data_IF_313528581043
#
_entry.id   IF_313528581043
#
_cell.length_a   1.000
_cell.length_b   1.000
_cell.length_c   1.000
_cell.angle_alpha   90.00
_cell.angle_beta   90.00
_cell.angle_gamma   90.00
#
_symmetry.space_group_name_H-M   'P 1'
#
loop_
_entity.id
_entity.type
_entity.pdbx_description
1 polymer ?
#
# COMPACT_ATOMS: atom_id res chain seq x y z
N UNK A 1 -54.61 25.14 -29.76
CA UNK A 1 -54.52 24.06 -28.58
C UNK A 1 -52.63 24.10 -28.87
N UNK A 2 -52.06 24.33 -27.66
CA UNK A 2 -50.73 23.84 -27.38
C UNK A 2 -49.72 25.62 -27.78
N UNK A 3 -49.74 26.46 -27.06
CA UNK A 3 -48.58 27.42 -26.95
C UNK A 3 -47.36 26.42 -25.98
N UNK A 4 -46.40 26.27 -26.75
CA UNK A 4 -45.28 25.15 -25.95
C UNK A 4 -44.00 26.51 -25.25
N UNK A 5 -43.96 26.46 -24.15
CA UNK A 5 -43.11 27.48 -23.38
C UNK A 5 -41.64 26.60 -23.62
N UNK A 6 -40.88 27.73 -23.59
CA UNK A 6 -39.20 27.59 -23.92
C UNK A 6 -38.85 27.38 -22.52
N UNK A 7 -38.30 26.09 -21.87
CA UNK A 7 -37.85 25.89 -20.87
C UNK A 7 -36.42 26.07 -20.88
N UNK A 8 -35.87 26.73 -19.73
CA UNK A 8 -34.38 27.00 -19.92
C UNK A 8 -33.45 25.67 -19.45
N UNK A 9 -32.35 26.04 -20.47
CA UNK A 9 -31.85 25.06 -20.53
C UNK A 9 -30.54 25.32 -19.67
N UNK A 10 -30.36 24.96 -18.21
CA UNK A 10 -29.64 25.11 -17.74
C UNK A 10 -28.27 23.92 -17.17
N UNK A 11 -27.23 23.66 -18.77
CA UNK A 11 -26.16 22.46 -18.28
C UNK A 11 -25.55 23.51 -16.94
N UNK A 12 -25.84 22.57 -15.93
CA UNK A 12 -25.58 21.99 -14.61
C UNK A 12 -24.17 21.05 -15.30
N UNK A 13 -22.96 21.19 -15.83
CA UNK A 13 -21.98 20.32 -15.33
C UNK A 13 -21.40 20.12 -14.28
N UNK A 14 -22.23 18.78 -13.35
CA UNK A 14 -21.66 17.97 -12.75
C UNK A 14 -20.37 17.68 -13.19
N UNK A 15 -19.33 18.10 -12.28
CA UNK A 15 -18.30 17.31 -12.57
C UNK A 15 -18.15 15.62 -11.31
N UNK A 16 -18.37 14.70 -12.34
CA UNK A 16 -19.13 13.20 -11.48
C UNK A 16 -16.93 12.73 -11.75
N UNK A 17 -16.79 13.45 -9.84
CA UNK A 17 -15.98 12.52 -9.33
C UNK A 17 -15.77 11.35 -9.97
N UNK A 18 -15.53 10.28 -10.55
CA UNK A 18 -15.73 8.82 -10.02
C UNK A 18 -15.56 8.78 -9.08
N UNK A 19 -16.76 7.92 -8.24
CA UNK A 19 -16.77 7.81 -7.22
C UNK A 19 -15.75 6.37 -6.46
N UNK A 20 -15.37 6.34 -5.69
CA UNK A 20 -14.14 5.26 -5.62
C UNK A 20 -14.99 4.21 -5.11
N UNK A 21 -14.55 2.84 -6.00
CA UNK A 21 -15.38 1.86 -6.18
C UNK A 21 -14.89 0.87 -5.05
N UNK A 22 -15.77 0.62 -3.56
CA UNK A 22 -15.53 -0.02 -2.56
C UNK A 22 -15.78 -1.54 -3.16
N UNK A 23 -15.03 -2.06 -4.34
CA UNK A 23 -15.52 -3.38 -4.92
C UNK A 23 -14.33 -4.49 -3.82
N UNK A 24 -15.21 -4.65 -2.99
CA UNK A 24 -14.58 -5.69 -1.95
C UNK A 24 -13.93 -7.32 -2.98
N UNK A 25 -15.05 -7.41 -3.88
CA UNK A 25 -14.87 -8.71 -4.44
C UNK A 25 -13.16 -8.84 -5.50
N UNK A 26 -12.63 -7.71 -5.24
CA UNK A 26 -11.47 -7.70 -6.11
C UNK A 26 -10.12 -8.17 -4.84
N UNK A 27 -11.01 -8.31 -3.65
CA UNK A 27 -9.82 -8.75 -3.00
C UNK A 27 -9.20 -9.93 -3.25
N UNK A 28 -7.92 -9.75 -3.59
CA UNK A 28 -6.64 -10.33 -3.87
C UNK A 28 -6.25 -11.72 -3.38
N UNK A 29 -6.80 -12.80 -3.80
CA UNK A 29 -6.85 -13.93 -3.23
C UNK A 29 -5.22 -14.21 -2.90
N UNK A 30 -4.58 -14.49 -1.66
CA UNK A 30 -3.25 -14.56 -1.70
C UNK A 30 -2.61 -15.22 -2.26
N UNK A 31 -1.81 -14.48 -3.70
CA UNK A 31 -0.56 -15.28 -4.36
C UNK A 31 -1.10 -16.12 -5.66
N UNK A 32 -2.22 -16.15 -5.75
CA UNK A 32 -3.12 -16.70 -7.17
C UNK A 32 -3.17 -16.41 -8.37
N UNK A 33 -3.00 -14.77 -8.32
CA UNK A 33 -3.10 -14.16 -9.31
C UNK A 33 -4.58 -14.32 -10.21
N UNK A 34 -4.37 -13.50 -11.53
CA UNK A 34 -5.26 -13.88 -12.43
C UNK A 34 -4.28 -14.36 -13.83
N UNK A 35 -3.14 -13.79 -13.66
CA UNK A 35 -2.31 -14.32 -15.07
C UNK A 35 -1.77 -15.76 -14.10
N UNK A 36 -2.07 -16.60 -15.85
CA UNK A 36 -0.88 -17.94 -15.45
C UNK A 36 0.72 -17.65 -15.17
N UNK A 37 1.31 -18.58 -14.05
CA UNK A 37 2.82 -18.38 -13.72
C UNK A 37 3.78 -17.71 -15.24
N UNK A 38 3.66 -18.71 -16.12
CA UNK A 38 4.13 -18.24 -17.04
C UNK A 38 4.41 -17.45 -18.00
N UNK A 39 3.42 -16.57 -17.72
CA UNK A 39 3.20 -15.07 -18.25
C UNK A 39 3.50 -14.33 -17.30
N UNK A 40 3.70 -14.63 -16.21
CA UNK A 40 4.05 -13.52 -14.74
C UNK A 40 5.56 -13.37 -14.87
N UNK A 41 5.81 -11.73 -14.32
CA UNK A 41 7.42 -11.13 -14.09
C UNK A 41 8.00 -12.03 -13.53
N UNK A 42 9.52 -12.51 -14.14
CA UNK A 42 10.17 -13.26 -12.87
C UNK A 42 10.58 -12.13 -11.80
N UNK A 43 11.35 -12.37 -10.85
CA UNK A 43 11.44 -12.02 -9.46
C UNK A 43 11.75 -11.04 -9.83
N UNK A 44 12.88 -11.41 -10.45
CA UNK A 44 14.68 -9.74 -10.28
C UNK A 44 13.62 -8.95 -11.64
N UNK A 45 13.29 -9.05 -12.02
CA UNK A 45 12.22 -7.57 -13.43
C UNK A 45 10.74 -7.20 -12.52
N UNK A 46 10.25 -7.90 -11.53
CA UNK A 46 9.41 -7.56 -10.01
C UNK A 46 9.62 -6.83 -9.21
N UNK A 47 11.23 -6.92 -9.11
CA UNK A 47 12.00 -6.14 -8.17
C UNK A 47 12.33 -4.84 -8.68
N UNK A 48 13.01 -5.04 -9.70
CA UNK A 48 13.46 -3.52 -10.46
C UNK A 48 12.75 -2.70 -10.93
N UNK A 49 11.17 -3.21 -11.43
CA UNK A 49 10.22 -2.24 -12.27
C UNK A 49 9.29 -2.49 -11.60
N UNK A 50 8.24 -3.21 -11.10
CA UNK A 50 7.00 -3.46 -10.47
C UNK A 50 6.99 -2.90 -8.77
N UNK A 51 8.04 -3.34 -8.02
CA UNK A 51 7.78 -3.22 -6.67
C UNK A 51 8.34 -2.02 -6.04
N UNK A 52 8.90 -1.05 -6.80
CA UNK A 52 9.20 0.62 -6.39
C UNK A 52 7.82 1.26 -6.88
N UNK A 53 6.91 0.84 -7.57
CA UNK A 53 5.85 1.90 -8.18
C UNK A 53 4.44 1.61 -6.74
N UNK A 54 4.80 0.15 -6.16
CA UNK A 54 3.89 0.03 -4.94
C UNK A 54 4.38 1.09 -4.04
N UNK A 55 6.25 0.61 -3.59
CA UNK A 55 6.59 1.22 -2.96
C UNK A 55 6.56 2.68 -2.88
N UNK A 56 5.90 3.64 -3.71
CA UNK A 56 5.85 5.04 -4.27
C UNK A 56 4.41 5.24 -3.30
N UNK A 57 3.40 4.48 -3.74
CA UNK A 57 2.18 4.45 -3.50
C UNK A 57 2.21 4.79 -1.51
N UNK A 58 3.05 3.39 -0.91
CA UNK A 58 3.55 3.58 0.76
C UNK A 58 3.95 4.86 0.99
N UNK A 59 4.95 5.32 0.03
CA UNK A 59 5.58 6.26 0.55
C UNK A 59 4.32 7.78 0.72
N UNK A 60 3.81 7.69 -0.12
CA UNK A 60 2.73 8.82 -0.37
C UNK A 60 1.62 8.64 0.95
N UNK A 61 1.78 7.23 1.14
CA UNK A 61 0.40 7.35 2.56
C UNK A 61 1.77 7.82 3.16
N UNK A 62 2.58 7.38 3.64
CA UNK A 62 3.72 7.91 4.59
C UNK A 62 3.94 9.35 5.07
N UNK A 63 4.01 9.74 3.79
CA UNK A 63 3.98 11.34 3.36
C UNK A 63 2.56 11.79 4.20
N UNK A 64 1.32 11.69 4.02
CA UNK A 64 -0.01 12.44 4.20
C UNK A 64 0.16 12.22 5.71
N UNK A 65 0.49 10.79 6.43
CA UNK A 65 1.17 10.30 7.63
C UNK A 65 2.07 11.09 8.92
N UNK A 66 2.40 12.66 7.95
CA UNK A 66 3.35 12.71 9.08
C UNK A 66 4.90 12.44 9.08
N UNK A 67 5.36 11.75 7.45
CA UNK A 67 6.39 11.63 6.63
C UNK A 67 7.26 10.51 7.51
N UNK A 68 6.68 9.77 8.19
CA UNK A 68 7.06 8.61 8.91
C UNK A 68 7.04 7.07 8.42
N UNK A 69 8.03 6.56 8.25
CA UNK A 69 7.45 4.86 7.79
C UNK A 69 8.28 4.29 8.67
N UNK A 70 7.78 3.62 9.47
CA UNK A 70 8.05 2.51 10.56
C UNK A 70 8.31 1.14 10.06
N UNK A 71 9.39 0.44 9.77
CA UNK A 71 9.62 -1.21 9.95
C UNK A 71 9.69 -2.00 10.81
N UNK A 72 9.50 -3.27 10.60
CA UNK A 72 9.79 -4.43 11.04
C UNK A 72 9.87 -5.58 10.64
N UNK A 73 10.72 -6.38 10.95
CA UNK A 73 11.49 -7.19 10.39
C UNK A 73 12.01 -7.45 8.88
N UNK A 74 12.51 -8.50 8.47
CA UNK A 74 12.98 -8.45 7.26
C UNK A 74 12.12 -8.87 6.02
N UNK A 75 12.47 -8.57 4.82
CA UNK A 75 11.90 -8.96 3.46
C UNK A 75 12.86 -10.48 3.39
N UNK A 76 11.79 -11.30 3.13
CA UNK A 76 12.00 -12.99 3.09
C UNK A 76 10.97 -13.30 1.68
N UNK A 77 11.74 -14.62 1.01
CA UNK A 77 11.25 -15.37 0.16
C UNK A 77 10.24 -16.27 0.81
N UNK A 78 9.19 -16.54 0.52
CA UNK A 78 7.87 -17.68 0.84
C UNK A 78 7.84 -18.97 -0.34
N UNK A 79 7.96 -19.92 -0.43
CA UNK A 79 7.51 -20.83 -1.16
C UNK A 79 5.89 -20.33 -1.41
N UNK A 80 5.12 -20.55 -2.65
CA UNK A 80 3.68 -21.06 -3.24
C UNK A 80 3.17 -21.96 -2.35
N UNK A 81 1.85 -21.52 -2.12
CA UNK A 81 1.29 -22.98 -1.94
C UNK A 81 0.97 -24.35 -2.65
N UNK A 82 1.19 -23.70 -4.17
CA UNK A 82 1.40 -24.94 -5.36
C UNK A 82 2.87 -25.78 -5.71
N UNK A 83 2.06 -27.07 -5.86
CA UNK A 83 3.13 -28.35 -5.61
C UNK A 83 4.46 -28.26 -6.17
N UNK A 84 5.06 -26.86 -6.72
CA UNK A 84 6.22 -27.12 -7.73
C UNK A 84 7.11 -26.26 -6.71
N UNK A 85 8.38 -26.79 -6.32
CA UNK A 85 9.25 -25.96 -4.96
C UNK A 85 9.78 -24.95 -5.91
N UNK A 86 9.52 -24.17 -7.21
CA UNK A 86 10.23 -23.30 -8.13
C UNK A 86 9.73 -22.02 -7.69
N UNK A 87 8.30 -21.97 -7.48
CA UNK A 87 7.20 -20.81 -7.76
C UNK A 87 8.06 -20.50 -6.23
N UNK A 88 8.56 -18.93 -6.09
CA UNK A 88 8.07 -17.78 -5.01
C UNK A 88 7.12 -16.80 -5.11
N UNK A 89 6.82 -16.47 -3.42
CA UNK A 89 6.60 -14.98 -3.54
C UNK A 89 7.93 -14.54 -2.30
N UNK A 90 7.44 -13.18 -2.78
CA UNK A 90 8.29 -12.00 -0.99
C UNK A 90 7.53 -11.82 -0.44
N UNK A 91 7.83 -12.10 1.01
CA UNK A 91 6.93 -11.25 1.66
C UNK A 91 8.17 -9.98 1.99
N UNK A 92 7.75 -9.01 1.95
CA UNK A 92 8.06 -7.63 2.25
C UNK A 92 8.49 -7.24 4.00
N UNK A 93 9.02 -6.46 4.21
CA UNK A 93 8.95 -6.05 5.72
C UNK A 93 7.72 -5.57 6.43
N UNK A 94 7.43 -5.58 7.32
CA UNK A 94 6.26 -5.09 7.76
C UNK A 94 5.77 -3.40 8.01
N UNK A 95 5.36 -2.90 7.34
CA UNK A 95 5.28 -1.32 7.26
C UNK A 95 4.03 -0.78 8.05
N UNK A 96 4.30 0.58 9.36
CA UNK A 96 3.59 0.80 9.57
C UNK A 96 3.47 2.47 9.48
N UNK A 97 2.47 3.18 9.50
CA UNK A 97 2.93 4.83 9.76
C UNK A 97 1.56 5.25 10.55
N UNK A 98 1.75 6.70 10.52
CA UNK A 98 0.73 7.15 12.19
C UNK A 98 -0.66 7.19 11.12
N UNK A 99 -1.73 6.71 11.72
CA UNK A 99 -3.43 6.71 11.43
C UNK A 99 -3.36 8.16 10.79
N UNK A 100 -4.20 8.27 9.73
CA UNK A 100 -4.69 9.37 8.49
C UNK A 100 -6.26 9.20 8.69
N UNK A 101 -7.01 10.35 8.51
CA UNK A 101 -8.02 10.03 7.86
C UNK A 101 -8.33 8.61 6.50
N UNK A 102 -9.29 8.40 6.89
CA UNK A 102 -9.55 6.41 5.92
C UNK A 102 -10.04 7.46 4.64
N UNK A 103 -10.56 8.52 4.34
CA UNK A 103 -11.20 8.81 3.04
C UNK A 103 -9.61 9.24 2.57
N UNK A 104 -9.06 10.48 3.34
CA UNK A 104 -7.73 10.19 2.49
C UNK A 104 -6.93 9.05 2.70
N UNK A 105 -6.54 8.08 3.29
CA UNK A 105 -6.18 6.82 3.06
C UNK A 105 -6.78 6.09 1.52
N UNK A 106 -7.96 6.24 1.49
CA UNK A 106 -8.28 5.33 0.38
C UNK A 106 -8.50 6.81 -1.07
N UNK A 107 -8.51 8.08 -1.10
CA UNK A 107 -8.18 8.70 -1.90
C UNK A 107 -6.80 8.53 -2.43
N UNK A 108 -5.51 8.37 -1.68
CA UNK A 108 -4.13 8.67 -1.92
C UNK A 108 -3.91 7.41 -2.51
N UNK A 109 -4.56 6.04 -1.83
CA UNK A 109 -4.12 4.76 -2.44
C UNK A 109 -4.50 4.48 -3.64
N UNK A 110 -6.19 5.63 -4.02
CA UNK A 110 -6.56 5.14 -5.26
C UNK A 110 -5.87 6.26 -6.59
N UNK A 111 -5.34 7.27 -6.28
CA UNK A 111 -5.09 8.05 -7.12
C UNK A 111 -2.89 7.21 -7.02
N UNK A 112 -3.05 6.50 -6.43
CA UNK A 112 -1.22 5.69 -6.79
C UNK A 112 -1.52 4.65 -7.23
N UNK A 113 -3.02 4.10 -7.58
CA UNK A 113 -3.26 2.75 -8.07
C UNK A 113 -3.45 3.06 -9.59
N UNK A 114 -4.06 4.52 -9.58
CA UNK A 114 -4.64 4.57 -11.03
C UNK A 114 -3.27 5.06 -11.66
N UNK A 115 -2.33 6.02 -11.33
CA UNK A 115 -0.84 6.11 -11.50
C UNK A 115 0.15 5.41 -12.33
N UNK A 116 -0.62 4.03 -11.75
CA UNK A 116 0.09 2.74 -12.08
C UNK A 116 -0.19 1.63 -12.57
N UNK A 117 -1.49 2.11 -12.86
CA UNK A 117 -2.67 1.10 -13.93
C UNK A 117 -2.71 0.12 -12.74
N UNK A 118 -3.18 0.07 -11.47
CA UNK A 118 -3.22 -1.25 -10.57
C UNK A 118 -4.78 -0.81 -10.01
N UNK A 119 -5.40 -2.56 -9.92
CA UNK A 119 -5.95 -2.17 -9.19
C UNK A 119 -6.32 -2.43 -7.64
N UNK A 120 -8.06 -1.59 -7.68
CA UNK A 120 -7.95 -0.91 -6.23
C UNK A 120 -9.32 -1.57 -5.47
N UNK A 121 -9.05 -1.47 -4.40
CA UNK A 121 -10.33 -2.25 -3.46
C UNK A 121 -10.27 -1.47 -1.90
N UNK A 122 -11.28 -1.25 -1.49
CA UNK A 122 -11.58 -0.83 0.15
C UNK A 122 -12.61 -1.27 0.64
N UNK A 123 -12.42 -1.66 1.80
CA UNK A 123 -13.49 -2.43 2.60
C UNK A 123 -14.63 -1.01 3.68
N UNK A 124 -15.47 -0.50 3.29
CA UNK A 124 -16.42 0.13 3.62
C UNK A 124 -16.67 0.31 5.49
N UNK A 125 -17.14 -0.84 5.04
CA UNK A 125 -16.89 -1.52 6.97
C UNK A 125 -16.10 -1.64 7.80
N UNK A 126 -16.27 -1.17 9.17
CA UNK A 126 -14.99 -1.49 10.04
C UNK A 126 -15.49 -3.24 10.67
N UNK A 127 -14.26 -4.05 10.84
CA UNK A 127 -14.64 -5.22 11.52
C UNK A 127 -13.46 -5.64 12.31
N UNK A 128 -13.89 -6.74 13.02
CA UNK A 128 -12.72 -7.35 13.71
C UNK A 128 -12.45 -6.22 15.05
N UNK A 129 -11.52 -7.29 16.17
CA UNK A 129 -11.34 -6.64 17.33
C UNK A 129 -10.95 -5.27 17.87
N UNK A 130 -10.05 -4.51 16.77
CA UNK A 130 -9.39 -3.55 16.63
C UNK A 130 -10.00 -2.28 15.59
N UNK A 131 -11.52 -2.38 15.56
CA UNK A 131 -12.27 -1.38 14.79
C UNK A 131 -10.98 -1.36 13.04
N UNK A 132 -11.23 -2.17 12.70
CA UNK A 132 -10.20 -2.15 11.33
C UNK A 132 -11.02 -2.04 9.95
N UNK A 133 -10.72 -1.30 9.07
CA UNK A 133 -10.75 -1.14 7.75
C UNK A 133 -9.81 -1.42 6.93
N UNK A 134 -9.34 -1.89 5.40
CA UNK A 134 -8.87 -1.89 4.76
C UNK A 134 -8.34 -0.86 3.51
N UNK A 135 -7.59 -0.33 2.74
CA UNK A 135 -7.42 -0.44 1.39
C UNK A 135 -6.13 -1.20 0.95
N UNK A 136 -6.93 -1.60 -0.43
CA UNK A 136 -5.76 -2.75 -1.19
C UNK A 136 -5.38 -2.22 -2.36
N UNK A 137 -4.52 -2.01 -2.75
CA UNK A 137 -3.79 -1.82 -4.35
C UNK A 137 -3.08 -3.67 -4.51
N UNK A 138 -3.24 -3.93 -6.00
CA UNK A 138 -2.17 -5.09 -6.69
C UNK A 138 -2.70 -5.31 -8.07
N UNK A 139 -2.41 -6.44 -8.64
CA UNK A 139 -2.27 -6.43 -10.17
C UNK A 139 -2.55 -7.53 -10.47
N UNK A 140 -3.06 -8.17 -11.57
CA UNK A 140 -3.30 -9.20 -12.47
C UNK A 140 -2.36 -10.77 -12.15
N UNK A 141 -0.71 -10.49 -11.61
CA UNK A 141 0.54 -11.05 -11.09
C UNK A 141 0.07 -11.76 -9.72
N UNK A 142 -0.51 -11.31 -8.96
CA UNK A 142 -1.34 -11.40 -7.70
C UNK A 142 -0.43 -10.91 -6.22
N UNK A 143 0.06 -9.87 -6.98
CA UNK A 143 0.86 -8.55 -5.66
C UNK A 143 0.03 -7.91 -5.37
N UNK A 144 0.00 -7.99 -3.86
CA UNK A 144 -0.99 -7.43 -2.82
C UNK A 144 -0.34 -6.29 -2.20
N UNK A 145 -0.77 -5.04 -1.94
CA UNK A 145 -0.59 -3.89 -0.64
C UNK A 145 -1.56 -3.84 0.24
N UNK A 146 -1.58 -4.13 0.87
CA UNK A 146 -2.91 -3.86 1.85
C UNK A 146 -2.81 -2.90 3.06
N UNK A 147 -3.39 -1.94 3.20
CA UNK A 147 -3.04 -0.64 3.79
C UNK A 147 -4.65 -1.08 5.04
N UNK A 148 -3.97 -2.01 6.57
CA UNK A 148 -4.83 -1.78 7.16
C UNK A 148 -4.66 -0.86 8.24
N UNK A 149 -5.62 0.11 8.36
CA UNK A 149 -6.40 1.24 9.29
C UNK A 149 -6.80 0.53 10.25
N UNK A 150 -5.96 0.76 11.26
CA UNK A 150 -6.70 -0.05 12.84
C UNK A 150 -6.58 1.07 13.74
N UNK A 151 -8.09 1.86 13.67
CA UNK A 151 -8.38 2.72 14.34
C UNK A 151 -8.22 2.49 16.03
N UNK A 152 -8.23 1.53 16.33
CA UNK A 152 -8.40 0.98 17.65
C UNK A 152 -6.99 0.93 17.99
N UNK A 153 -5.67 1.41 17.42
CA UNK A 153 -4.51 1.02 17.88
C UNK A 153 -4.10 2.49 17.56
N UNK A 154 -4.09 3.33 16.41
CA UNK A 154 -4.14 4.44 16.38
C UNK A 154 -2.68 4.51 15.02
N UNK A 155 -2.97 3.49 14.56
CA UNK A 155 -1.73 3.30 12.68
C UNK A 155 -2.48 2.97 12.10
N UNK A 156 -1.46 2.68 10.60
CA UNK A 156 -1.94 1.87 9.92
C UNK A 156 -0.96 0.74 9.84
N UNK A 157 -1.53 -0.56 9.14
CA UNK A 157 -0.19 -1.65 9.04
C UNK A 157 -0.39 -1.63 8.22
N UNK A 158 0.36 -1.96 6.84
CA UNK A 158 0.91 -2.13 5.54
C UNK A 158 1.51 -3.61 5.41
N UNK A 159 0.64 -4.66 4.99
CA UNK A 159 1.03 -5.55 4.20
C UNK A 159 1.64 -5.74 2.92
N UNK A 160 2.54 -5.81 2.59
CA UNK A 160 3.52 -6.20 1.17
C UNK A 160 3.77 -7.15 0.96
N UNK A 161 3.11 -7.76 -0.14
CA UNK A 161 3.17 -8.86 -0.79
C UNK A 161 3.91 -9.14 -2.31
N UNK A 162 4.28 -9.77 -2.96
CA UNK A 162 4.51 -10.46 -4.16
C UNK A 162 3.67 -11.51 -4.69
N UNK A 163 2.85 -11.51 -5.57
CA UNK A 163 2.35 -12.94 -6.27
C UNK A 163 3.69 -13.68 -6.44
N UNK A 164 2.97 -15.34 -6.95
CA UNK A 164 3.86 -16.19 -7.25
C UNK A 164 4.24 -15.64 -8.44
N UNK A 165 6.16 -15.92 -8.61
CA UNK A 165 6.91 -15.80 -9.69
C UNK A 165 7.80 -16.76 -9.43
N UNK A 166 8.44 -16.84 -10.74
CA UNK A 166 10.02 -17.96 -11.23
C UNK A 166 11.16 -16.98 -11.30
N UNK A 167 12.18 -17.32 -10.04
CA UNK A 167 13.63 -16.74 -10.83
C UNK A 167 13.91 -16.82 -11.69
N UNK A 168 15.02 -16.03 -12.59
CA UNK A 168 15.16 -16.13 -14.10
C UNK A 168 16.38 -17.56 -14.14
N UNK A 169 16.86 -17.53 -12.88
CA UNK A 169 18.26 -18.72 -12.83
C UNK A 169 17.39 -19.54 -11.66
N UNK A 170 17.63 -21.16 -11.48
CA UNK A 170 17.59 -22.11 -10.76
C UNK A 170 18.91 -21.30 -9.91
N UNK A 171 18.44 -21.20 -8.91
CA UNK A 171 19.40 -21.66 -8.02
C UNK A 171 19.40 -22.94 -7.26
N UNK A 172 20.43 -23.03 -6.39
CA UNK A 172 21.01 -24.26 -5.86
C UNK A 172 19.34 -24.79 -5.23
N UNK A 173 19.02 -26.27 -5.46
CA UNK A 173 17.41 -26.91 -5.34
C UNK A 173 17.49 -27.13 -3.55
N UNK A 174 19.13 -27.45 -3.04
CA UNK A 174 18.82 -27.05 -1.18
C UNK A 174 19.12 -25.91 -0.66
N UNK A 175 18.73 -24.55 -0.84
CA UNK A 175 18.50 -23.41 -0.58
C UNK A 175 18.19 -22.12 -1.65
N UNK A 176 17.23 -22.34 -2.87
CA UNK A 176 16.89 -21.49 -4.05
C UNK A 176 16.93 -20.39 -3.46
N UNK A 177 16.52 -19.76 -2.52
CA UNK A 177 15.89 -18.31 -2.25
C UNK A 177 17.25 -17.85 -1.52
N UNK A 178 18.17 -18.09 -0.99
CA UNK A 178 18.99 -17.11 -0.02
C UNK A 178 20.48 -16.62 -0.85
N UNK A 179 20.54 -16.89 -2.15
CA UNK A 179 21.01 -16.64 -3.00
C UNK A 179 20.16 -15.15 -4.35
N UNK A 180 19.37 -14.76 -3.96
CA UNK A 180 18.85 -14.03 -4.83
C UNK A 180 18.83 -12.69 -3.56
N UNK A 181 19.56 -11.28 -3.67
CA UNK A 181 19.58 -10.37 -2.88
C UNK A 181 17.98 -9.54 -2.73
N UNK A 182 17.41 -9.59 -1.95
CA UNK A 182 16.31 -8.92 -1.44
C UNK A 182 16.98 -7.61 -1.22
N UNK A 183 16.32 -6.78 -2.08
CA UNK A 183 16.40 -4.75 -1.69
C UNK A 183 16.21 -4.85 -0.11
N UNK A 184 17.02 -4.03 0.35
CA UNK A 184 17.15 -3.14 1.47
C UNK A 184 15.71 -2.06 1.49
N UNK A 185 15.24 -1.66 2.66
CA UNK A 185 14.56 -0.58 2.89
C UNK A 185 15.50 0.08 2.44
N UNK A 186 16.14 0.75 2.39
CA UNK A 186 16.96 1.94 1.87
C UNK A 186 16.92 1.82 0.13
N UNK A 187 17.09 0.78 0.10
CA UNK A 187 17.17 1.00 -1.53
C UNK A 187 15.27 0.62 -2.10
N UNK A 188 14.39 -0.22 -1.21
CA UNK A 188 13.11 -0.32 -1.34
C UNK A 188 12.60 1.42 -1.57
N UNK A 189 13.11 2.38 -0.58
CA UNK A 189 12.55 3.75 -0.48
C UNK A 189 13.60 4.62 -0.51
N UNK A 190 14.48 5.34 -1.56
CA UNK A 190 15.54 5.14 -1.81
C UNK A 190 15.36 7.21 -1.37
N UNK A 191 14.14 7.80 -1.17
CA UNK A 191 14.37 9.27 -0.84
C UNK A 191 13.92 9.17 0.55
N UNK A 192 13.94 8.00 1.59
CA UNK A 192 13.93 8.30 3.53
C UNK A 192 15.52 7.88 3.56
N UNK A 193 15.22 8.28 4.67
CA UNK A 193 16.29 8.29 6.00
C UNK A 193 16.19 7.50 6.74
N UNK A 194 17.22 6.74 7.04
CA UNK A 194 16.80 5.54 8.24
C UNK A 194 17.54 6.11 9.40
N UNK A 195 16.82 5.86 10.59
CA UNK A 195 16.67 6.29 12.43
C UNK A 195 16.15 5.12 12.83
N UNK A 196 16.91 4.78 14.16
CA UNK A 196 16.59 4.12 15.20
C UNK A 196 14.98 4.87 15.49
N UNK A 197 14.28 4.12 15.94
CA UNK A 197 13.12 4.22 16.36
C UNK A 197 13.23 4.80 17.98
N UNK A 198 13.49 3.37 18.94
CA UNK A 198 14.06 3.89 19.93
C UNK A 198 15.51 3.61 20.09
N UNK A 199 16.01 4.47 21.01
CA UNK A 199 17.42 4.29 21.31
C UNK A 199 17.55 3.29 22.79
N UNK A 200 18.60 3.00 22.91
CA UNK A 200 19.30 1.97 23.79
C UNK A 200 18.12 2.06 25.21
N UNK A 201 17.90 2.76 25.48
CA UNK A 201 16.87 3.31 26.45
C UNK A 201 15.48 2.92 26.41
N UNK A 202 15.16 2.52 25.51
CA UNK A 202 13.82 2.64 24.82
C UNK A 202 13.04 3.73 24.54
N UNK A 203 13.88 5.05 24.82
CA UNK A 203 13.10 5.93 24.50
C UNK A 203 12.94 6.71 23.05
N UNK A 204 11.50 7.19 22.92
CA UNK A 204 11.46 7.47 21.39
C UNK A 204 12.54 8.61 20.61
N UNK A 205 12.96 8.25 19.46
CA UNK A 205 13.95 9.26 19.20
C UNK A 205 13.00 10.73 18.80
N UNK A 206 14.00 11.60 18.99
CA UNK A 206 13.24 12.90 19.19
C UNK A 206 13.03 13.64 17.63
N UNK A 207 13.22 12.91 16.88
CA UNK A 207 13.69 13.56 15.13
C UNK A 207 12.48 12.88 14.90
N UNK A 208 11.70 11.72 15.51
CA UNK A 208 10.35 11.08 15.17
C UNK A 208 9.05 11.99 16.04
N UNK A 209 9.27 12.89 16.80
CA UNK A 209 8.37 13.44 17.96
C UNK A 209 7.58 14.58 16.74
N UNK A 210 5.89 14.02 16.75
CA UNK A 210 4.78 15.07 15.62
C UNK A 210 5.49 16.51 15.97
N UNK A 211 6.34 16.89 14.66
CA UNK A 211 6.04 18.53 14.45
C UNK A 211 4.51 19.17 14.57
N UNK A 212 4.84 19.68 16.39
CA UNK A 212 3.32 20.11 16.25
C UNK A 212 3.01 21.45 15.27
N UNK A 213 2.77 21.77 14.16
CA UNK A 213 1.73 22.77 13.28
C UNK A 213 1.64 23.93 14.14
N UNK A 214 2.43 25.75 13.85
CA UNK A 214 2.17 26.40 14.57
C UNK A 214 0.36 26.36 14.97
N UNK A 215 0.18 26.30 16.73
CA UNK A 215 -1.15 26.27 16.94
C UNK A 215 -1.15 27.95 16.90
N UNK A 216 -2.90 27.91 15.72
CA UNK A 216 -3.05 29.25 15.45
C UNK A 216 -3.97 29.32 16.82
N UNK A 217 -2.90 30.27 17.80
CA UNK A 217 -3.63 30.76 19.31
C UNK A 217 -3.58 31.95 19.14
N UNK A 218 -4.46 32.60 18.50
CA UNK A 218 -4.98 33.68 18.65
C UNK A 218 -6.46 34.32 19.72
N UNK A 219 -6.37 33.40 21.13
CA UNK A 219 -6.66 34.82 21.87
C UNK A 219 -6.63 35.79 21.71
N UNK A 220 -7.31 36.97 21.90
CA UNK A 220 -7.24 38.38 21.78
C UNK A 220 -8.36 39.22 22.32
N UNK A 221 -9.23 38.91 23.22
CA UNK A 221 -10.54 39.43 22.95
C UNK A 221 -10.16 41.05 23.62
N UNK A 222 -10.96 42.08 22.66
CA UNK A 222 -11.17 43.41 23.34
C UNK A 222 -11.93 43.44 22.47
#
# INVERSE_FOLDING_TARGET
MMTAAAACTSLLLAACVPGLSDDAGLYFGRNDGSEAISERQTVEVYIRDTAPRYAGIIEDVAREAGGVLGVNGDSRYRDCATRDETEVNIAWADLYVALIDYDDLRRIVWEGAQRNGFAYSATPDYSGKYNSRSVAVGDEGGTLVAFTHLEGKGFINISFHSGCMLPTHTYDLDTPYKQLPLPSVEEMFPNLRIVDAFDENSNLNPELRPQAGPQSGAQSGE
#
